data_IF_172149628537
#
_entry.id   IF_172149628537
#
_cell.length_a   1.000
_cell.length_b   1.000
_cell.length_c   1.000
_cell.angle_alpha   90.00
_cell.angle_beta   90.00
_cell.angle_gamma   90.00
#
_symmetry.space_group_name_H-M   'P 1'
#
loop_
_entity.id
_entity.type
_entity.pdbx_description
1 polymer ?
#
# COMPACT_ATOMS: atom_id res chain seq x y z
N UNK A 1 -1.09 -0.95 -6.73
CA UNK A 1 -2.27 -1.06 -6.45
C UNK A 1 -2.23 0.12 -5.10
N UNK A 2 -1.53 -0.26 -4.03
CA UNK A 2 -1.69 1.00 -3.08
C UNK A 2 -1.39 2.22 -3.06
N UNK A 3 -0.43 2.65 -4.28
CA UNK A 3 -0.55 3.93 -4.54
C UNK A 3 -1.44 4.93 -5.13
N UNK A 4 -2.05 4.16 -5.68
CA UNK A 4 -4.35 4.29 -6.51
C UNK A 4 -4.85 4.46 -5.34
N UNK A 5 -5.17 3.38 -4.62
CA UNK A 5 -5.88 3.38 -3.43
C UNK A 5 -5.70 5.00 -2.77
N UNK A 6 -4.16 5.35 -2.48
CA UNK A 6 -4.66 6.60 -1.69
C UNK A 6 -4.22 7.82 -2.56
N UNK A 7 -4.10 7.67 -3.67
CA UNK A 7 -4.33 8.91 -4.81
C UNK A 7 -3.09 9.49 -4.74
N UNK A 8 -2.21 8.89 -4.67
CA UNK A 8 -0.80 9.02 -5.04
C UNK A 8 -0.27 8.98 -6.75
N UNK A 9 0.32 9.90 -7.42
CA UNK A 9 0.33 9.39 -8.59
C UNK A 9 1.36 7.98 -8.67
N UNK A 10 1.08 6.92 -9.52
CA UNK A 10 2.26 5.73 -9.56
C UNK A 10 3.40 6.19 -11.00
N UNK A 11 3.36 7.02 -11.79
CA UNK A 11 4.31 7.33 -13.03
C UNK A 11 5.65 6.35 -12.44
N UNK A 12 6.55 7.11 -11.64
CA UNK A 12 7.36 6.76 -11.15
C UNK A 12 8.23 5.29 -11.15
N UNK A 13 6.92 4.10 -10.83
CA UNK A 13 6.98 3.15 -10.89
C UNK A 13 7.15 2.45 -11.79
N UNK A 14 6.42 2.89 -13.32
CA UNK A 14 6.22 2.39 -14.38
C UNK A 14 7.48 3.01 -15.57
N UNK A 15 8.63 3.66 -14.77
CA UNK A 15 9.39 4.30 -15.46
C UNK A 15 10.53 4.13 -15.23
N UNK A 16 11.83 3.44 -16.30
CA UNK A 16 13.29 3.49 -15.14
C UNK A 16 13.62 4.84 -14.51
N UNK A 17 14.41 4.30 -13.20
CA UNK A 17 14.71 3.32 -12.59
C UNK A 17 13.75 2.19 -12.06
N UNK A 18 12.31 3.11 -12.27
CA UNK A 18 11.24 2.00 -11.63
C UNK A 18 11.07 2.17 -9.95
N UNK A 19 11.15 3.74 -9.76
CA UNK A 19 11.34 4.26 -8.40
C UNK A 19 9.91 3.99 -7.66
N UNK A 20 9.07 3.73 -6.59
CA UNK A 20 8.47 3.65 -5.69
C UNK A 20 8.46 4.87 -5.23
N UNK A 21 7.30 5.43 -5.15
CA UNK A 21 6.73 6.88 -4.01
C UNK A 21 7.33 6.42 -2.72
N UNK A 22 6.35 5.40 -1.80
CA UNK A 22 6.95 4.78 -0.93
C UNK A 22 6.72 3.24 -0.66
N UNK A 23 7.29 2.49 0.35
CA UNK A 23 7.33 1.38 0.08
C UNK A 23 7.37 1.05 2.04
N UNK A 24 7.39 1.63 3.18
CA UNK A 24 6.59 1.81 4.39
C UNK A 24 5.21 1.36 4.41
N UNK A 25 4.62 0.70 5.52
CA UNK A 25 3.05 0.62 5.57
C UNK A 25 2.70 1.87 6.74
N UNK A 26 1.35 1.89 5.82
CA UNK A 26 0.67 3.33 6.27
C UNK A 26 -0.59 2.89 7.24
N UNK A 27 -0.88 4.00 7.80
CA UNK A 27 -1.94 3.96 8.72
C UNK A 27 -2.90 5.39 8.79
N UNK A 28 -4.21 4.92 8.20
CA UNK A 28 -4.59 6.61 7.33
C UNK A 28 -6.12 6.04 7.83
N UNK A 29 -6.81 7.23 7.89
CA UNK A 29 -8.25 7.42 8.54
C UNK A 29 -9.16 6.50 7.52
N UNK A 30 -10.47 5.57 7.88
CA UNK A 30 -11.29 4.81 6.96
C UNK A 30 -12.09 6.33 5.70
N UNK A 31 -12.43 6.82 6.85
CA UNK A 31 -12.72 8.31 6.39
C UNK A 31 -12.33 8.94 4.87
N UNK A 32 -10.79 9.08 4.99
CA UNK A 32 -10.25 9.79 4.02
C UNK A 32 -10.21 8.98 2.47
N UNK A 33 -10.55 7.76 2.60
CA UNK A 33 -10.78 7.18 2.05
C UNK A 33 -11.92 6.37 1.22
N UNK A 34 -12.87 6.91 2.08
CA UNK A 34 -14.33 6.80 1.67
C UNK A 34 -14.95 5.59 2.15
N UNK A 35 -13.85 4.75 2.55
CA UNK A 35 -14.54 3.64 3.09
C UNK A 35 -15.44 3.51 4.30
N UNK A 36 -16.41 3.20 4.14
CA UNK A 36 -18.17 2.99 5.23
C UNK A 36 -16.99 1.88 6.60
N UNK A 37 -16.99 2.50 7.45
CA UNK A 37 -16.53 1.93 8.96
C UNK A 37 -16.50 3.05 10.05
N UNK A 38 -16.75 2.78 11.10
CA UNK A 38 -16.29 3.12 12.71
C UNK A 38 -15.50 4.61 12.23
N UNK A 39 -16.11 5.77 12.45
CA UNK A 39 -15.81 6.59 12.45
C UNK A 39 -14.18 6.95 13.30
N UNK A 40 -13.93 6.48 14.17
CA UNK A 40 -12.66 5.94 14.40
C UNK A 40 -11.70 5.01 13.58
N UNK A 41 -12.12 4.21 12.56
CA UNK A 41 -11.74 3.05 11.59
C UNK A 41 -10.39 3.70 10.88
N UNK A 42 -9.41 2.57 11.16
CA UNK A 42 -8.30 3.08 10.43
C UNK A 42 -7.97 2.21 9.17
N UNK A 43 -7.31 2.11 8.06
CA UNK A 43 -6.85 0.74 7.11
C UNK A 43 -5.64 1.16 7.25
N UNK A 44 -5.04 0.08 7.73
CA UNK A 44 -3.40 -0.46 7.20
C UNK A 44 -3.48 -0.72 6.05
N UNK A 45 -2.39 0.02 5.51
CA UNK A 45 -1.57 -0.72 4.07
C UNK A 45 -0.30 -1.04 4.67
N UNK A 46 -0.51 -2.75 4.24
CA UNK A 46 1.17 -3.46 4.69
C UNK A 46 2.27 -2.97 3.68
N UNK A 47 3.57 -2.69 4.15
CA UNK A 47 4.87 -2.61 3.36
C UNK A 47 4.71 -3.61 2.00
N UNK A 48 5.34 -2.77 1.18
CA UNK A 48 5.71 -3.43 0.21
C UNK A 48 7.39 -3.37 0.75
N UNK A 49 7.91 -4.42 -0.80
CA UNK A 49 9.33 -4.48 -1.01
C UNK A 49 9.91 -3.59 -2.31
N UNK A 50 9.26 -3.32 -3.50
CA UNK A 50 9.62 -2.95 -4.46
C UNK A 50 8.62 -2.49 -5.57
N UNK A 51 8.84 -1.47 -6.40
CA UNK A 51 8.07 -1.32 -7.57
C UNK A 51 6.93 -2.66 -8.03
N UNK A 52 7.37 -3.48 -8.35
CA UNK A 52 6.50 -4.72 -8.36
C UNK A 52 6.51 -5.77 -7.57
N UNK A 53 6.81 -5.95 -6.69
CA UNK A 53 6.81 -6.85 -5.47
C UNK A 53 6.08 -5.82 -4.15
N UNK A 54 4.35 -5.74 -4.23
CA UNK A 54 3.62 -5.46 -3.45
C UNK A 54 3.42 -6.22 -2.42
N UNK A 55 2.60 -5.27 -1.11
CA UNK A 55 2.37 -5.75 -0.36
C UNK A 55 1.50 -6.97 0.23
N UNK A 56 0.45 -7.54 -1.21
CA UNK A 56 -0.02 -9.02 -1.57
C UNK A 56 1.11 -10.20 -1.44
N UNK A 57 2.58 -9.63 -2.02
CA UNK A 57 3.52 -10.90 -1.91
C UNK A 57 3.79 -10.80 0.06
N UNK A 58 3.94 -9.46 0.25
CA UNK A 58 4.23 -9.61 1.34
C UNK A 58 3.60 -10.49 3.05
N UNK A 59 1.93 -10.33 2.34
CA UNK A 59 1.32 -10.80 3.35
C UNK A 59 1.05 -12.17 3.10
N UNK A 60 1.23 -12.49 2.06
CA UNK A 60 1.67 -14.52 1.80
C UNK A 60 2.73 -15.27 2.14
N UNK A 61 3.68 -14.51 2.21
CA UNK A 61 4.78 -15.17 3.20
C UNK A 61 4.73 -14.68 4.44
N UNK A 62 4.07 -13.77 5.23
CA UNK A 62 3.63 -13.64 6.16
C UNK A 62 2.77 -14.80 7.25
N UNK A 63 1.72 -15.10 6.20
CA UNK A 63 0.99 -15.97 6.13
C UNK A 63 1.34 -17.84 6.19
N UNK A 64 2.05 -17.64 5.06
CA UNK A 64 3.05 -19.19 5.03
C UNK A 64 4.54 -18.67 6.49
N UNK A 65 4.47 -18.20 6.88
CA UNK A 65 5.27 -18.10 8.17
C UNK A 65 6.89 -18.39 7.44
N UNK A 66 7.15 -17.88 6.66
CA UNK A 66 8.03 -17.46 6.03
C UNK A 66 9.50 -16.83 5.77
#
# INVERSE_FOLDING_TARGET
MMHTLIKINPESIGRAPYSPVFLSGKSINANDLGISISSFGRVYLLPGVSSYIGADIVAGVCVCNL
#
